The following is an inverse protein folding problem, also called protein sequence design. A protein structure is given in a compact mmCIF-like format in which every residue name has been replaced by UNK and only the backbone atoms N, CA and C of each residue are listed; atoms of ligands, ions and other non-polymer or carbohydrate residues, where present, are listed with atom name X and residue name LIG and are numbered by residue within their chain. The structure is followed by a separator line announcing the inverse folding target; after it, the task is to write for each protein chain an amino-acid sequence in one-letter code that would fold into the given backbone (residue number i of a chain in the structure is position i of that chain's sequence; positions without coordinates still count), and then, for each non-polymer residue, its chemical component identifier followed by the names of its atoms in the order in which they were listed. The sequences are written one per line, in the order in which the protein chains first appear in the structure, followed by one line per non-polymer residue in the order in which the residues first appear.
data_IF_081209033314
#
_entry.id   IF_081209033314
#
_cell.length_a   1.000
_cell.length_b   1.000
_cell.length_c   1.000
_cell.angle_alpha   90.00
_cell.angle_beta   90.00
_cell.angle_gamma   90.00
#
_symmetry.space_group_name_H-M   'P 1'
#
loop_
_entity.id
_entity.type
_entity.pdbx_description
1 polymer ?
#
# COMPACT_ATOMS: atom_id res chain seq x y z
N UNK A 1 3.07 -2.60 -13.89
CA UNK A 1 4.31 -3.18 -13.71
C UNK A 1 4.12 -4.73 -12.72
N UNK A 2 4.77 -4.94 -12.43
CA UNK A 2 5.07 -6.31 -11.64
C UNK A 2 5.49 -5.93 -10.16
N UNK A 3 5.55 -6.72 -9.05
CA UNK A 3 5.84 -6.38 -7.77
C UNK A 3 7.20 -6.55 -7.84
N UNK A 4 7.89 -8.12 -8.35
CA UNK A 4 9.10 -8.01 -8.57
C UNK A 4 9.96 -7.31 -9.28
N UNK A 5 9.59 -6.59 -10.06
CA UNK A 5 10.25 -5.20 -10.60
C UNK A 5 10.54 -3.83 -9.65
N UNK A 6 9.54 -3.86 -8.57
CA UNK A 6 9.68 -2.82 -7.31
C UNK A 6 11.04 -2.69 -6.88
N UNK A 7 11.47 -1.69 -7.25
CA UNK A 7 13.13 -1.21 -6.74
C UNK A 7 12.56 -0.06 -5.63
N UNK A 8 13.39 0.40 -4.42
CA UNK A 8 13.42 1.30 -3.67
C UNK A 8 13.78 2.78 -4.67
N UNK A 9 12.96 3.46 -4.49
CA UNK A 9 12.90 4.93 -5.10
C UNK A 9 12.01 4.45 -6.60
N UNK A 10 11.18 3.71 -6.77
CA UNK A 10 10.85 3.61 -7.84
C UNK A 10 8.99 4.66 -7.77
N UNK A 11 9.45 5.76 -8.30
CA UNK A 11 8.04 6.31 -8.02
C UNK A 11 6.96 5.99 -9.77
N UNK A 12 5.64 6.40 -9.39
CA UNK A 12 4.87 6.46 -10.60
C UNK A 12 4.46 4.66 -11.01
N UNK A 13 4.70 3.99 -9.99
CA UNK A 13 4.26 2.98 -9.96
C UNK A 13 2.56 2.52 -10.15
N UNK A 14 2.44 1.92 -11.43
CA UNK A 14 0.95 1.40 -11.34
C UNK A 14 0.97 -0.32 -11.38
N UNK A 15 0.47 -0.91 -10.06
CA UNK A 15 0.39 -2.37 -10.09
C UNK A 15 -1.10 -2.73 -9.64
N UNK A 16 -1.59 -3.91 -10.19
CA UNK A 16 -2.79 -4.95 -9.41
C UNK A 16 -2.38 -5.87 -8.53
N UNK A 17 -2.86 -5.85 -7.21
CA UNK A 17 -2.20 -6.60 -6.29
C UNK A 17 -3.75 -7.02 -5.54
N UNK A 18 -3.79 -8.39 -4.75
CA UNK A 18 -4.50 -8.65 -3.74
C UNK A 18 -4.29 -8.95 -2.41
N UNK A 19 -4.76 -8.46 -1.50
CA UNK A 19 -4.43 -8.10 -0.16
C UNK A 19 -4.15 -9.39 0.43
N UNK A 20 -3.19 -10.01 0.75
CA UNK A 20 -2.91 -11.17 1.81
C UNK A 20 -3.36 -11.19 3.08
N UNK A 21 -2.72 -10.27 3.57
CA UNK A 21 -2.93 -9.78 5.05
C UNK A 21 -2.71 -8.36 5.17
N UNK A 22 -3.71 -8.34 6.75
CA UNK A 22 -2.99 -6.51 6.84
C UNK A 22 -3.35 -6.47 8.35
N UNK A 23 -1.97 -5.41 8.66
CA UNK A 23 -2.17 -5.27 10.31
C UNK A 23 -3.39 -4.22 10.70
N UNK A 24 -3.10 -4.27 11.75
CA UNK A 24 -3.83 -3.28 12.66
C UNK A 24 -3.74 -1.65 11.92
N UNK A 25 -4.51 -0.86 11.93
CA UNK A 25 -4.43 0.33 11.70
C UNK A 25 -3.76 1.08 13.15
N UNK A 26 -2.91 1.62 12.87
CA UNK A 26 -1.94 2.46 14.43
C UNK A 26 -2.65 4.23 13.70
N UNK A 27 -2.40 4.78 14.64
CA UNK A 27 -2.20 6.13 14.59
C UNK A 27 -1.06 6.60 14.47
N UNK A 28 -0.65 7.41 13.64
CA UNK A 28 1.12 8.13 13.51
C UNK A 28 0.62 9.69 13.17
N UNK A 29 1.65 10.40 14.17
CA UNK A 29 1.65 11.31 14.23
C UNK A 29 2.46 12.11 13.14
N UNK A 30 1.99 12.72 11.66
CA UNK A 30 3.22 13.51 10.88
C UNK A 30 4.24 14.36 11.21
N UNK A 31 5.32 14.51 10.57
CA UNK A 31 6.23 15.93 10.71
C UNK A 31 5.56 17.02 10.93
N UNK A 32 4.18 17.08 10.99
CA UNK A 32 3.68 18.26 10.34
C UNK A 32 2.40 18.36 11.91
N UNK A 33 2.40 17.37 12.67
CA UNK A 33 1.67 17.77 14.06
C UNK A 33 0.25 16.64 13.78
N UNK A 34 -0.67 16.66 12.53
CA UNK A 34 -1.67 15.81 12.35
C UNK A 34 -1.31 14.42 12.43
N UNK A 35 -2.51 13.89 14.00
CA UNK A 35 -2.75 12.36 13.59
C UNK A 35 -3.04 12.05 12.20
N UNK A 36 -2.68 10.93 11.86
CA UNK A 36 -3.41 9.96 10.72
C UNK A 36 -2.97 8.33 10.97
N UNK A 37 -3.86 7.87 10.72
CA UNK A 37 -4.44 6.38 10.46
C UNK A 37 -3.52 5.72 9.28
N UNK A 38 -2.30 4.89 10.09
CA UNK A 38 -1.72 3.99 8.89
C UNK A 38 -2.12 2.22 9.10
N UNK A 39 -2.28 1.52 8.50
CA UNK A 39 -1.91 0.37 8.63
C UNK A 39 -1.19 -0.24 7.48
N UNK A 40 -0.40 -1.64 8.38
CA UNK A 40 0.16 -1.68 6.91
C UNK A 40 -0.35 -3.49 6.05
N UNK A 41 -0.37 -2.93 4.94
CA UNK A 41 -0.93 -4.22 4.31
C UNK A 41 -0.13 -5.32 3.33
N UNK A 42 0.36 -6.75 3.63
CA UNK A 42 0.73 -7.66 2.63
C UNK A 42 -0.40 -7.85 1.47
N UNK A 43 0.70 -7.29 0.26
CA UNK A 43 -0.16 -7.41 -1.29
C UNK A 43 0.28 -8.16 -1.80
N UNK A 44 0.02 -9.29 -2.70
CA UNK A 44 0.44 -10.24 -3.63
C UNK A 44 0.10 -9.88 -5.06
N UNK A 45 0.73 -10.47 -5.77
CA UNK A 45 0.60 -10.76 -7.28
C UNK A 45 0.91 -11.96 -8.09
N UNK A 46 1.50 -12.21 -9.28
CA UNK A 46 2.16 -13.06 -9.83
C UNK A 46 3.41 -13.57 -9.70
N UNK A 47 3.40 -11.82 -9.22
CA UNK A 47 4.89 -12.23 -9.12
C UNK A 47 6.00 -12.17 -8.13
N UNK A 48 5.01 -12.03 -7.03
CA UNK A 48 5.60 -12.12 -5.61
C UNK A 48 4.71 -11.14 -4.89
N UNK A 49 4.82 -10.69 -3.51
CA UNK A 49 4.28 -10.21 -2.45
C UNK A 49 5.17 -8.92 -1.76
N UNK A 50 4.28 -7.88 -1.44
CA UNK A 50 5.19 -6.29 -1.14
C UNK A 50 4.36 -5.82 0.05
N UNK A 51 5.18 -5.06 1.27
CA UNK A 51 4.11 -4.56 2.33
C UNK A 51 3.85 -3.08 1.05
N UNK A 52 2.21 -3.33 1.75
CA UNK A 52 1.48 -1.58 1.17
C UNK A 52 0.88 -0.94 2.86
N UNK A 53 1.96 0.21 2.46
CA UNK A 53 1.02 1.20 3.58
C UNK A 53 0.23 1.90 3.24
N UNK A 54 -1.34 1.88 3.77
CA UNK A 54 -2.11 2.07 3.45
C UNK A 54 -2.39 3.82 4.79
N UNK A 55 -2.69 4.92 4.07
CA UNK A 55 -2.58 6.03 4.56
C UNK A 55 -4.19 6.77 4.92
N UNK A 56 -4.54 6.91 6.35
CA UNK A 56 -6.12 7.94 6.38
C UNK A 56 -6.98 6.26 5.98
N UNK A 57 -8.57 6.67 5.26
CA UNK A 57 -9.47 6.10 5.22
C UNK A 57 -8.89 4.75 4.14
N UNK A 58 -7.80 4.83 3.66
CA UNK A 58 -7.63 3.35 2.82
C UNK A 58 -7.20 2.60 3.74
N UNK A 59 -6.94 2.65 5.27
CA UNK A 59 -6.39 1.93 6.22
C UNK A 59 -7.93 0.81 6.78
N UNK A 60 -9.02 2.05 6.80
CA UNK A 60 -9.62 1.69 7.10
C UNK A 60 -10.67 0.80 5.89
N UNK A 61 -10.82 1.17 4.93
CA UNK A 61 -11.45 0.70 3.55
C UNK A 61 -11.27 -0.96 2.79
N UNK A 62 -9.81 -0.80 2.73
CA UNK A 62 -9.23 -2.10 1.96
C UNK A 62 -9.32 -3.07 2.98
N UNK A 63 -9.95 -4.35 2.94
CA UNK A 63 -9.67 -5.72 3.81
C UNK A 63 -9.05 -7.06 2.91
N UNK A 64 -8.78 -7.57 3.74
CA UNK A 64 -7.98 -8.91 3.80
C UNK A 64 -8.90 -8.97 2.39
N UNK A 65 -7.86 -9.96 1.47
CA UNK A 65 -8.91 -10.93 -0.04
C UNK A 65 -8.90 -9.46 -0.90
N UNK A 66 -9.21 -8.43 -0.67
CA UNK A 66 -9.55 -7.22 -2.09
C UNK A 66 -8.17 -7.55 -2.67
N UNK A 67 -8.96 -7.31 -3.83
CA UNK A 67 -8.17 -6.88 -5.17
C UNK A 67 -8.12 -5.57 -4.77
N UNK A 68 -6.80 -4.73 -5.06
CA UNK A 68 -6.49 -3.08 -4.94
C UNK A 68 -5.74 -3.19 -6.59
N UNK A 69 -5.87 -1.79 -7.15
CA UNK A 69 -5.00 -1.16 -7.80
C UNK A 69 -4.41 -0.22 -7.94
N UNK A 70 -3.59 0.24 -7.39
CA UNK A 70 -2.21 1.27 -6.46
C UNK A 70 -2.04 2.03 -8.28
N UNK A 71 -2.32 3.30 -8.02
CA UNK A 71 -1.83 4.06 -9.02
C UNK A 71 -1.11 5.26 -8.56
N UNK A 72 0.41 5.37 -9.53
CA UNK A 72 1.02 6.74 -8.63
C UNK A 72 1.69 6.10 -7.34
N UNK A 73 2.00 4.86 -7.49
CA UNK A 73 2.39 4.20 -5.82
C UNK A 73 4.11 4.82 -5.90
N UNK A 74 4.24 5.19 -4.86
CA UNK A 74 5.79 5.00 -4.67
C UNK A 74 6.35 3.63 -3.44
N UNK A 75 7.61 3.72 -4.36
CA UNK A 75 8.54 2.08 -3.26
C UNK A 75 9.78 3.37 -2.76
N UNK A 76 9.11 3.19 -1.19
CA UNK A 76 9.88 3.41 -0.13
C UNK A 76 10.46 2.67 0.84
N UNK A 77 11.93 2.82 1.46
CA UNK A 77 12.69 2.21 2.34
C UNK A 77 12.11 2.47 3.72
N UNK A 78 11.95 1.40 4.61
CA UNK A 78 11.20 1.53 5.87
C UNK A 78 12.43 0.84 6.54
N UNK A 79 13.38 1.37 7.33
CA UNK A 79 14.03 0.32 8.11
C UNK A 79 15.32 -0.67 7.31
N UNK A 80 15.40 -0.42 6.27
CA UNK A 80 15.51 -1.89 5.00
C UNK A 80 14.90 -2.09 4.01
N UNK A 81 13.71 -2.26 5.11
CA UNK A 81 12.39 -2.97 4.32
C UNK A 81 11.67 -2.10 2.83
N UNK A 82 11.94 -2.75 1.28
CA UNK A 82 11.17 -1.76 0.67
C UNK A 82 9.85 -2.08 0.58
N UNK A 83 9.04 -0.81 0.97
CA UNK A 83 7.19 -1.09 0.96
C UNK A 83 6.95 -0.19 -0.31
N UNK A 84 5.59 -0.65 -0.48
CA UNK A 84 4.86 0.27 -1.45
C UNK A 84 4.47 1.69 -0.71
N UNK A 85 4.14 2.52 -1.21
CA UNK A 85 3.73 3.64 -0.34
C UNK A 85 2.80 4.48 -1.19
N UNK A 86 1.53 5.13 -0.76
CA UNK A 86 0.58 5.93 -1.92
C UNK A 86 0.69 7.11 -1.12
N UNK A 87 1.47 8.33 -2.06
CA UNK A 87 1.75 9.63 -1.64
C UNK A 87 0.43 10.78 -2.56
N UNK A 88 0.63 11.80 -1.99
CA UNK A 88 -0.78 12.91 -2.56
C UNK A 88 -1.19 12.91 -3.77
N UNK A 89 -0.22 11.96 -4.76
CA UNK A 89 -0.74 11.89 -6.15
C UNK A 89 -1.06 10.45 -6.78
N UNK A 90 -1.09 9.51 -5.21
CA UNK A 90 -1.17 8.44 -6.16
C UNK A 90 -2.91 7.89 -5.69
N UNK A 91 -3.44 6.79 -5.80
CA UNK A 91 -4.84 6.51 -5.97
C UNK A 91 -4.85 5.38 -5.49
N UNK A 92 -5.55 4.63 -4.78
CA UNK A 92 -6.12 3.24 -4.33
C UNK A 92 -7.17 3.02 -4.68
N UNK A 93 -7.37 2.05 -5.85
CA UNK A 93 -8.65 1.88 -6.38
C UNK A 93 -9.44 0.39 -5.79
N UNK A 94 -10.15 -0.18 -4.93
CA UNK A 94 -10.49 -1.23 -5.00
C UNK A 94 -11.36 -2.01 -6.14
N UNK A 95 -10.41 -2.58 -6.90
CA UNK A 95 -11.39 -3.62 -7.91
C UNK A 95 -12.39 -4.73 -7.76
N UNK A 96 -12.07 -5.31 -6.49
CA UNK A 96 -13.02 -5.93 -6.55
C UNK A 96 -13.47 -6.70 -4.94
N UNK A 97 -14.17 -6.96 -4.11
CA UNK A 97 -14.21 -6.64 -2.71
C UNK A 97 -14.61 -8.31 -2.45
N UNK A 98 -13.76 -8.72 -1.59
CA UNK A 98 -13.64 -10.16 -0.49
C UNK A 98 -15.41 -10.03 -0.13
N UNK A 99 -16.71 -10.42 -0.60
CA UNK A 99 -17.82 -10.56 0.05
C UNK A 99 -18.63 -11.79 -0.45
#
# INVERSE_FOLDING_TARGET
MKISELKAGASDVTIEATVKEKEEAREVITKYGKRIRVANAIIFDETGEINLTLWGAYADEVEVGDKIKIENGFVTQFKGTPQLSTGRNSSITIIQKSH
#
